data_IF_590018055695
#
_entry.id   IF_590018055695
#
_cell.length_a   1.000
_cell.length_b   1.000
_cell.length_c   1.000
_cell.angle_alpha   90.00
_cell.angle_beta   90.00
_cell.angle_gamma   90.00
#
_symmetry.space_group_name_H-M   'P 1'
#
loop_
_entity.id
_entity.type
_entity.pdbx_description
1 polymer ?
#
# COMPACT_ATOMS: atom_id res chain seq x y z
N UNK A 1 18.46 1.68 11.17
CA UNK A 1 19.38 2.74 10.42
C UNK A 1 18.13 2.26 8.94
N UNK A 2 17.59 1.26 8.39
CA UNK A 2 16.39 1.05 7.35
C UNK A 2 15.17 1.75 8.13
N UNK A 3 14.73 1.71 9.29
CA UNK A 3 13.16 2.23 9.88
C UNK A 3 13.25 3.77 9.90
N UNK A 4 14.57 4.43 10.21
CA UNK A 4 15.02 6.15 10.36
C UNK A 4 14.82 6.00 8.76
N UNK A 5 15.21 5.77 7.75
CA UNK A 5 15.08 5.84 6.49
C UNK A 5 13.38 6.59 5.70
N UNK A 6 12.69 5.67 6.48
CA UNK A 6 11.41 5.11 6.25
C UNK A 6 10.55 5.97 7.55
N UNK A 7 11.28 6.32 7.80
CA UNK A 7 9.99 7.33 8.99
C UNK A 7 10.28 8.93 8.59
N UNK A 8 11.47 9.36 7.97
CA UNK A 8 12.16 10.27 7.45
C UNK A 8 11.11 10.77 6.33
N UNK A 9 11.10 9.55 5.03
CA UNK A 9 10.34 9.62 3.76
C UNK A 9 8.36 9.84 4.04
N UNK A 10 8.14 8.94 5.60
CA UNK A 10 6.49 9.67 5.80
C UNK A 10 6.34 11.07 6.18
N UNK A 11 7.64 11.18 6.72
CA UNK A 11 7.33 12.74 7.07
C UNK A 11 7.07 13.52 6.12
N UNK A 12 8.12 13.52 5.00
CA UNK A 12 8.38 14.25 4.10
C UNK A 12 6.63 14.36 2.88
N UNK A 13 5.95 13.42 3.16
CA UNK A 13 5.17 12.97 2.48
C UNK A 13 3.49 13.20 2.92
N UNK A 14 3.79 13.60 4.24
CA UNK A 14 2.34 13.90 5.24
C UNK A 14 2.01 15.18 4.20
N UNK A 15 2.74 16.51 3.98
CA UNK A 15 1.90 17.51 3.23
C UNK A 15 1.07 17.31 1.77
N UNK A 16 1.97 15.88 1.38
CA UNK A 16 1.00 15.95 0.15
C UNK A 16 -0.33 14.67 0.29
N UNK A 17 -0.14 14.07 0.97
CA UNK A 17 -1.15 13.50 1.48
C UNK A 17 -2.25 14.10 1.60
N UNK A 18 -2.36 15.52 2.27
CA UNK A 18 -2.79 16.14 2.60
C UNK A 18 -3.90 17.17 1.62
N UNK A 19 -2.79 17.25 0.37
CA UNK A 19 -3.54 17.88 -0.72
C UNK A 19 -3.63 17.34 -1.75
N UNK A 20 -3.77 15.85 -2.31
CA UNK A 20 -4.30 15.12 -3.37
C UNK A 20 -5.00 14.54 -3.09
N UNK A 21 -5.90 13.95 -3.57
CA UNK A 21 -6.93 12.79 -3.77
C UNK A 21 -6.39 12.00 -3.55
N UNK A 22 -7.09 11.07 -2.10
CA UNK A 22 -6.71 9.67 -1.23
C UNK A 22 -6.61 8.61 -2.83
N UNK A 23 -7.96 8.43 -3.24
CA UNK A 23 -8.00 7.66 -4.43
C UNK A 23 -6.52 7.49 -5.57
N UNK A 24 -6.30 8.84 -5.77
CA UNK A 24 -5.24 8.92 -7.01
C UNK A 24 -4.18 8.70 -6.13
N UNK A 25 -3.44 8.80 -5.05
CA UNK A 25 -2.78 8.93 -4.42
C UNK A 25 -2.23 7.23 -4.15
N UNK A 26 -3.47 6.65 -3.63
CA UNK A 26 -3.22 5.25 -3.84
C UNK A 26 -2.76 4.35 -4.75
N UNK A 27 -3.61 4.45 -6.33
CA UNK A 27 -3.19 4.29 -7.51
C UNK A 27 -1.93 4.60 -7.93
N UNK A 28 -1.14 6.18 -8.05
CA UNK A 28 0.26 6.76 -7.94
C UNK A 28 0.80 5.47 -7.30
N UNK A 29 0.91 5.49 -6.13
CA UNK A 29 1.88 4.39 -5.49
C UNK A 29 1.65 3.05 -6.07
N UNK A 30 0.60 2.59 -6.51
CA UNK A 30 0.65 1.46 -7.18
C UNK A 30 1.11 0.83 -7.77
N UNK A 31 1.04 1.93 -9.31
CA UNK A 31 1.72 1.67 -10.29
C UNK A 31 3.30 2.17 -10.28
N UNK A 32 3.67 3.01 -9.70
CA UNK A 32 4.99 3.42 -9.17
C UNK A 32 5.75 2.15 -8.39
N UNK A 33 5.35 1.29 -7.73
CA UNK A 33 5.84 0.05 -6.86
C UNK A 33 5.97 -1.12 -8.01
N UNK A 34 4.75 -1.47 -8.84
CA UNK A 34 4.50 -1.97 -9.68
C UNK A 34 5.78 -2.07 -11.04
N UNK A 35 5.99 -1.22 -11.31
CA UNK A 35 7.10 -0.65 -12.21
C UNK A 35 8.58 -0.50 -11.85
N UNK A 36 8.77 -0.20 -10.72
CA UNK A 36 10.09 -0.52 -9.78
C UNK A 36 10.31 -1.87 -9.29
N UNK A 37 9.37 -2.91 -9.09
CA UNK A 37 9.20 -4.43 -9.05
C UNK A 37 9.44 -4.62 -10.44
N UNK A 38 8.96 -4.40 -11.67
CA UNK A 38 9.51 -5.02 -12.86
C UNK A 38 10.65 -4.60 -13.05
N UNK A 39 10.91 -3.30 -13.11
CA UNK A 39 12.30 -3.00 -13.45
C UNK A 39 13.77 -4.29 -12.68
N UNK A 40 13.31 -3.89 -11.16
CA UNK A 40 14.25 -5.01 -10.67
C UNK A 40 14.04 -6.69 -10.96
N UNK A 41 12.79 -6.95 -11.54
CA UNK A 41 12.62 -8.81 -11.96
C UNK A 41 13.52 -8.39 -13.73
N UNK A 42 13.11 -8.04 -14.30
CA UNK A 42 14.09 -7.72 -15.29
C UNK A 42 15.61 -7.49 -15.48
N UNK A 43 15.83 -6.77 -14.25
CA UNK A 43 17.51 -6.96 -13.93
C UNK A 43 17.89 -8.19 -13.55
N UNK A 44 17.21 -8.93 -12.53
CA UNK A 44 17.01 -10.76 -12.18
C UNK A 44 17.40 -11.18 -13.21
N UNK A 45 16.52 -11.68 -14.09
CA UNK A 45 16.42 -12.32 -15.15
C UNK A 45 17.88 -12.10 -16.22
N UNK A 46 18.11 -11.03 -16.34
CA UNK A 46 19.04 -10.94 -17.39
C UNK A 46 20.20 -11.05 -17.22
N UNK A 47 20.69 -11.44 -15.67
CA UNK A 47 21.72 -11.73 -15.23
C UNK A 47 22.96 -10.61 -15.31
N UNK A 48 22.66 -9.27 -15.34
CA UNK A 48 24.03 -8.28 -15.44
C UNK A 48 25.00 -8.68 -14.38
N UNK A 49 25.88 -8.31 -14.88
CA UNK A 49 27.41 -8.08 -14.10
C UNK A 49 27.08 -7.35 -12.73
N UNK A 50 27.55 -7.86 -11.26
CA UNK A 50 27.17 -7.49 -10.41
C UNK A 50 27.87 -6.53 -9.84
N UNK A 51 29.28 -5.74 -10.47
CA UNK A 51 29.58 -4.34 -10.22
C UNK A 51 28.71 -3.38 -10.22
N UNK A 52 28.21 -3.58 -11.53
CA UNK A 52 27.22 -2.37 -12.04
C UNK A 52 25.54 -2.15 -11.38
N UNK A 53 25.28 -3.60 -11.37
CA UNK A 53 23.73 -3.88 -11.11
C UNK A 53 23.27 -3.50 -9.20
N UNK A 54 24.68 -3.56 -8.88
CA UNK A 54 24.15 -3.28 -7.07
C UNK A 54 23.84 -1.53 -7.29
N UNK A 55 24.99 -0.97 -7.27
CA UNK A 55 23.91 0.39 -6.87
C UNK A 55 22.80 0.78 -7.79
N UNK A 56 22.76 0.43 -8.96
CA UNK A 56 21.21 0.66 -9.58
C UNK A 56 19.84 -0.30 -8.64
N UNK A 57 20.08 -1.30 -8.09
CA UNK A 57 19.23 -2.16 -7.44
C UNK A 57 18.68 -1.38 -6.43
N UNK A 58 19.66 -0.94 -5.45
CA UNK A 58 19.83 0.52 -4.27
C UNK A 58 19.10 1.41 -4.75
N UNK A 59 19.02 1.92 -5.81
CA UNK A 59 18.46 3.24 -5.97
C UNK A 59 16.86 2.92 -6.36
N UNK A 60 16.88 1.64 -7.04
CA UNK A 60 15.44 1.29 -7.30
C UNK A 60 14.69 0.76 -6.26
N UNK A 61 15.29 0.27 -5.51
CA UNK A 61 14.58 -0.03 -3.82
C UNK A 61 14.44 1.41 -3.35
N UNK A 62 15.31 1.98 -3.07
CA UNK A 62 14.84 3.31 -2.66
C UNK A 62 13.52 3.81 -3.25
N UNK A 63 13.66 4.26 -4.73
CA UNK A 63 12.19 4.20 -5.16
C UNK A 63 11.34 4.00 -5.07
N UNK A 64 11.40 2.90 -4.99
CA UNK A 64 10.33 1.66 -4.29
C UNK A 64 9.46 2.14 -3.37
N UNK A 65 10.48 2.11 -1.99
CA UNK A 65 9.89 2.40 -0.78
C UNK A 65 9.38 4.16 -0.75
N UNK A 66 9.75 5.18 -1.46
CA UNK A 66 9.40 6.49 -1.78
C UNK A 66 7.39 6.25 -2.40
N UNK A 67 7.68 5.26 -3.03
CA UNK A 67 6.25 4.97 -3.79
C UNK A 67 5.38 4.28 -3.02
N UNK A 68 6.17 3.45 -2.29
CA UNK A 68 5.63 2.82 -1.04
C UNK A 68 4.79 3.65 -0.08
N UNK A 69 5.95 4.45 0.67
CA UNK A 69 5.03 5.38 1.48
C UNK A 69 3.96 6.71 0.98
N UNK A 70 4.29 6.87 -0.43
CA UNK A 70 2.93 7.65 -0.53
C UNK A 70 1.74 7.25 -0.74
N UNK A 71 1.44 6.03 -0.92
CA UNK A 71 0.35 5.26 -0.65
C UNK A 71 0.22 4.52 0.20
N UNK A 72 0.70 3.29 -0.53
CA UNK A 72 0.21 1.29 0.50
C UNK A 72 0.39 1.79 2.19
N UNK A 73 1.68 2.32 2.26
CA UNK A 73 1.96 2.39 3.83
C UNK A 73 0.62 3.32 4.79
N UNK A 74 1.10 4.87 4.69
CA UNK A 74 0.02 5.78 5.54
C UNK A 74 -1.39 5.60 5.11
N UNK A 75 -1.46 5.82 4.01
CA UNK A 75 -2.99 5.67 3.62
C UNK A 75 -4.05 4.62 3.97
N UNK A 76 -3.22 3.88 3.69
CA UNK A 76 -4.17 1.86 4.38
C UNK A 76 -4.52 2.47 5.43
N UNK A 77 -3.79 2.79 6.74
CA UNK A 77 -4.26 3.45 7.59
C UNK A 77 -5.34 4.17 7.74
N UNK A 78 -5.09 5.08 7.37
CA UNK A 78 -6.17 6.10 7.18
C UNK A 78 -7.21 6.12 6.30
N UNK A 79 -7.21 5.29 5.40
CA UNK A 79 -8.55 5.10 5.13
C UNK A 79 -9.21 4.00 5.66
N UNK A 80 -8.67 3.06 5.97
CA UNK A 80 -9.44 1.84 6.80
C UNK A 80 -10.01 2.17 8.54
N UNK A 81 -9.31 3.53 8.76
CA UNK A 81 -10.02 4.41 9.68
C UNK A 81 -11.17 5.44 9.23
N UNK A 82 -11.04 5.75 7.86
CA UNK A 82 -12.64 6.45 7.23
C UNK A 82 -13.44 5.68 7.05
N UNK A 83 -13.06 4.16 6.47
CA UNK A 83 -13.88 3.43 5.60
C UNK A 83 -15.24 2.75 6.85
N UNK A 84 -14.43 2.60 7.95
CA UNK A 84 -15.37 1.45 9.35
C UNK A 84 -15.71 2.39 9.96
N UNK A 85 -17.06 2.07 10.38
CA UNK A 85 -18.46 2.68 10.96
C UNK A 85 -17.53 2.79 12.39
N UNK A 86 -17.58 3.83 13.12
CA UNK A 86 -17.07 4.17 13.98
C UNK A 86 -17.65 2.80 15.49
N UNK A 87 -18.81 2.22 15.49
CA UNK A 87 -19.45 1.13 16.73
C UNK A 87 -18.69 0.21 16.63
N UNK A 88 -17.70 -0.41 15.32
CA UNK A 88 -16.64 -1.54 14.98
C UNK A 88 -15.41 -1.06 14.77
N UNK A 89 -15.29 0.36 14.73
CA UNK A 89 -13.97 0.44 13.74
C UNK A 89 -13.12 -0.38 14.68
N UNK A 90 -12.78 -0.03 15.59
CA UNK A 90 -11.76 -0.47 16.84
C UNK A 90 -11.64 -1.99 16.23
N UNK A 91 -12.22 -3.03 16.21
CA UNK A 91 -12.71 -4.52 16.34
C UNK A 91 -12.09 -4.79 14.97
N UNK A 92 -12.63 -3.56 13.93
CA UNK A 92 -12.17 -4.49 12.19
C UNK A 92 -10.35 -3.99 12.05
N UNK A 93 -10.29 -2.79 12.24
CA UNK A 93 -9.21 -2.57 12.73
C UNK A 93 -7.58 -3.54 13.35
N UNK A 94 -8.29 -4.22 14.54
CA UNK A 94 -7.33 -5.10 15.51
C UNK A 94 -7.19 -6.58 14.11
N UNK A 95 -8.40 -6.71 13.56
CA UNK A 95 -8.61 -8.11 13.33
C UNK A 95 -7.53 -7.94 11.95
N UNK A 96 -7.78 -6.67 11.12
CA UNK A 96 -6.88 -6.79 9.64
C UNK A 96 -5.58 -6.36 10.12
N UNK A 97 -5.19 -5.75 11.23
CA UNK A 97 -3.92 -5.71 11.65
C UNK A 97 -3.27 -7.07 12.17
N UNK A 98 -4.12 -7.71 12.84
CA UNK A 98 -3.68 -9.21 13.53
C UNK A 98 -3.48 -10.10 12.19
N UNK A 99 -4.41 -10.29 11.22
CA UNK A 99 -4.08 -10.69 10.13
C UNK A 99 -2.85 -10.28 9.30
N UNK A 100 -2.92 -8.91 8.91
CA UNK A 100 -1.16 -8.61 7.86
C UNK A 100 -0.01 -8.70 8.82
N UNK A 101 -0.14 -8.69 9.87
CA UNK A 101 0.96 -9.70 11.10
C UNK A 101 1.00 -11.13 10.54
N UNK A 102 0.18 -11.85 10.34
CA UNK A 102 0.46 -13.39 9.79
C UNK A 102 0.95 -13.50 8.77
N UNK A 103 0.19 -12.97 7.44
CA UNK A 103 0.60 -12.74 6.35
C UNK A 103 2.08 -12.35 6.09
N UNK A 104 2.62 -11.48 7.10
CA UNK A 104 3.68 -10.86 6.95
C UNK A 104 4.87 -11.53 7.56
N UNK A 105 4.71 -12.73 8.44
CA UNK A 105 5.34 -13.80 8.75
C UNK A 105 5.37 -14.42 8.18
N UNK A 106 4.30 -15.30 7.39
CA UNK A 106 4.26 -16.15 6.85
C UNK A 106 5.38 -15.95 5.10
N UNK A 107 5.01 -14.98 4.60
CA UNK A 107 5.66 -13.98 3.58
C UNK A 107 7.20 -14.51 3.67
N UNK A 108 7.49 -13.81 5.40
CA UNK A 108 9.13 -13.89 5.14
C UNK A 108 9.42 -15.28 5.67
N UNK A 109 9.10 -16.09 6.09
CA UNK A 109 9.68 -17.45 5.92
C UNK A 109 9.37 -18.19 4.85
N UNK A 110 8.98 -17.88 3.69
CA UNK A 110 8.57 -18.52 2.31
C UNK A 110 9.42 -17.78 1.36
N UNK A 111 10.06 -16.31 1.92
CA UNK A 111 10.77 -15.87 0.97
C UNK A 111 12.14 -16.25 0.61
N UNK A 112 13.22 -16.81 1.41
CA UNK A 112 14.21 -17.32 1.33
C UNK A 112 13.96 -18.94 0.31
N UNK A 113 12.80 -19.56 0.64
CA UNK A 113 12.49 -20.33 -0.05
C UNK A 113 12.57 -20.78 -1.13
N UNK A 114 12.13 -19.69 -1.61
CA UNK A 114 11.83 -19.59 -3.76
C UNK A 114 12.58 -18.46 -3.87
N UNK A 115 13.18 -18.58 -5.87
CA UNK A 115 13.88 -18.51 -6.41
C UNK A 115 13.75 -16.13 -6.25
N UNK A 116 14.60 -15.10 -6.65
CA UNK A 116 13.99 -14.17 -6.14
C UNK A 116 13.01 -13.37 -7.38
N UNK A 117 13.59 -14.14 -8.72
CA UNK A 117 12.51 -13.90 -9.56
C UNK A 117 11.37 -14.16 -9.72
N UNK A 118 10.82 -15.40 -8.65
CA UNK A 118 9.36 -15.88 -8.64
C UNK A 118 8.87 -15.20 -7.51
N UNK A 119 9.71 -14.10 -6.43
CA UNK A 119 9.40 -13.44 -5.35
C UNK A 119 8.36 -12.05 -5.76
N UNK A 120 9.68 -12.02 -7.23
CA UNK A 120 9.46 -10.70 -7.58
C UNK A 120 7.82 -10.65 -8.48
N UNK A 121 8.22 -12.01 -9.38
CA UNK A 121 6.17 -11.97 -9.85
C UNK A 121 5.10 -11.84 -9.08
N UNK A 122 5.22 -12.67 -8.02
CA UNK A 122 4.40 -13.07 -7.40
C UNK A 122 3.55 -11.82 -6.74
N UNK A 123 4.64 -10.67 -6.41
CA UNK A 123 4.07 -9.32 -5.68
C UNK A 123 3.42 -8.84 -6.87
N UNK A 124 4.30 -8.66 -8.18
CA UNK A 124 3.71 -7.84 -9.05
C UNK A 124 1.99 -8.30 -9.35
N UNK A 125 1.80 -9.52 -9.13
CA UNK A 125 0.68 -10.08 -9.95
C UNK A 125 -0.54 -10.29 -8.38
N UNK A 126 0.40 -10.05 -7.06
CA UNK A 126 -0.63 -9.61 -6.02
C UNK A 126 -0.94 -8.52 -6.02
N UNK A 127 -0.11 -7.32 -6.55
CA UNK A 127 -0.31 -5.88 -6.69
C UNK A 127 -0.97 -5.64 -7.64
N UNK A 128 -1.27 -5.84 -8.79
CA UNK A 128 -2.34 -6.09 -9.97
C UNK A 128 -3.51 -6.24 -9.64
N UNK A 129 -3.84 -7.65 -8.98
CA UNK A 129 -5.11 -8.01 -8.53
C UNK A 129 -5.55 -7.04 -7.77
N UNK A 130 -4.94 -6.58 -6.71
CA UNK A 130 -5.08 -5.74 -5.89
C UNK A 130 -5.80 -4.18 -6.28
N UNK A 131 -5.37 -3.83 -7.10
CA UNK A 131 -5.27 -2.27 -8.06
C UNK A 131 -6.61 -2.58 -8.59
N UNK A 132 -6.76 -3.83 -9.26
CA UNK A 132 -8.40 -3.79 -10.16
C UNK A 132 -9.69 -4.16 -9.05
N UNK A 133 -9.22 -5.11 -8.06
CA UNK A 133 -10.31 -5.17 -7.10
C UNK A 133 -10.67 -3.61 -6.38
N UNK A 134 -9.23 -2.57 -5.83
CA UNK A 134 -9.67 -1.16 -5.13
C UNK A 134 -9.82 -0.46 -5.96
N UNK A 135 -9.91 -0.77 -7.52
CA UNK A 135 -10.41 0.15 -9.14
C UNK A 135 -11.77 0.04 -8.63
N UNK A 136 -12.63 -1.23 -7.96
CA UNK A 136 -14.25 -0.53 -7.85
C UNK A 136 -14.55 -0.50 -7.00
N UNK A 137 -13.97 -0.91 -5.45
CA UNK A 137 -14.45 -0.78 -4.42
C UNK A 137 -13.76 0.11 -3.42
N UNK A 138 -12.55 1.00 -4.01
CA UNK A 138 -12.59 1.88 -3.03
C UNK A 138 -13.27 3.24 -3.29
N UNK A 139 -13.82 3.52 -2.63
CA UNK A 139 -14.26 5.23 -2.48
C UNK A 139 -13.74 6.05 -2.05
N UNK A 140 -14.00 7.46 -3.19
CA UNK A 140 -13.34 8.52 -2.95
C UNK A 140 -13.82 9.51 -1.52
N UNK A 141 -12.93 9.19 -0.76
CA UNK A 141 -12.78 9.74 0.94
C UNK A 141 -12.52 11.40 1.11
N UNK A 142 -11.65 12.08 0.04
CA UNK A 142 -10.94 13.05 -0.10
C UNK A 142 -12.41 14.60 -0.27
N UNK A 143 -11.87 14.92 0.85
CA UNK A 143 -13.48 16.22 1.14
C UNK A 143 -14.81 15.60 1.47
N UNK A 144 -14.84 14.42 2.16
CA UNK A 144 -16.15 14.03 2.51
C UNK A 144 -16.24 13.90 4.30
N UNK A 145 -17.28 13.80 4.87
CA UNK A 145 -17.92 13.83 5.92
C UNK A 145 -17.44 12.38 6.40
N UNK A 146 -17.25 11.99 7.47
CA UNK A 146 -17.16 10.73 8.43
C UNK A 146 -18.61 10.02 7.40
N UNK A 147 -19.73 10.42 7.91
CA UNK A 147 -21.20 10.41 7.91
C UNK A 147 -21.36 10.01 6.66
N UNK A 148 -21.22 10.52 5.48
CA UNK A 148 -21.06 10.71 3.79
C UNK A 148 -20.39 9.20 3.61
N UNK A 149 -19.31 9.14 4.38
CA UNK A 149 -18.36 8.01 3.58
C UNK A 149 -19.11 6.32 4.27
N UNK A 150 -19.28 7.04 5.19
CA UNK A 150 -19.91 5.95 6.12
C UNK A 150 -21.36 5.44 5.42
N UNK A 151 -22.55 6.34 5.11
CA UNK A 151 -23.47 6.11 4.10
C UNK A 151 -22.91 5.64 2.57
N UNK A 152 -22.03 5.82 2.13
CA UNK A 152 -21.90 5.42 0.78
C UNK A 152 -21.42 3.67 0.60
N UNK A 153 -21.00 3.06 2.09
CA UNK A 153 -20.57 2.00 2.08
C UNK A 153 -21.35 0.99 2.93
N UNK A 154 -22.19 2.13 3.66
CA UNK A 154 -23.61 1.22 4.10
C UNK A 154 -25.01 0.47 3.37
N UNK A 155 -24.57 2.23 2.38
CA UNK A 155 -25.96 2.14 1.40
C UNK A 155 -26.99 2.98 2.39
N UNK A 156 -27.14 2.86 3.60
CA UNK A 156 -27.98 3.59 4.64
C UNK A 156 -28.17 5.07 4.43
N UNK A 157 -29.00 5.58 4.53
CA UNK A 157 -29.57 7.17 5.01
C UNK A 157 -28.73 7.51 5.91
N UNK A 158 -27.93 8.99 6.24
CA UNK A 158 -27.01 9.74 7.43
C UNK A 158 -27.92 9.96 8.29
N UNK A 159 -29.27 9.44 8.41
CA UNK A 159 -30.04 9.37 9.20
C UNK A 159 -30.37 8.53 10.32
N UNK A 160 -30.27 7.34 9.72
CA UNK A 160 -30.41 6.02 10.78
C UNK A 160 -29.00 5.92 11.44
N UNK A 161 -27.71 6.42 11.47
CA UNK A 161 -26.57 6.04 11.73
C UNK A 161 -26.66 6.30 13.21
N UNK A 162 -27.20 7.73 13.54
CA UNK A 162 -27.05 8.49 15.25
C UNK A 162 -27.76 7.61 16.15
N UNK A 163 -27.66 6.76 16.66
CA UNK A 163 -27.64 5.28 16.89
C UNK A 163 -27.25 4.55 17.97
#
# INVERSE_FOLDING_TARGET
MITSAQTLIAIILLPLIKRVRRRVLWFVSMFGTIICLSAELVFEVVKVNQKVIVPIKISLTGLYLVFYFIGLGPLFMVIQAEIFPKAVKTQFMNITMSISWVVYIITTQIYPLIPFWSSYAIYIGIEVVCAAVLFKYLPETHNKTLEEITAMVTKKEPNEIQI
#
